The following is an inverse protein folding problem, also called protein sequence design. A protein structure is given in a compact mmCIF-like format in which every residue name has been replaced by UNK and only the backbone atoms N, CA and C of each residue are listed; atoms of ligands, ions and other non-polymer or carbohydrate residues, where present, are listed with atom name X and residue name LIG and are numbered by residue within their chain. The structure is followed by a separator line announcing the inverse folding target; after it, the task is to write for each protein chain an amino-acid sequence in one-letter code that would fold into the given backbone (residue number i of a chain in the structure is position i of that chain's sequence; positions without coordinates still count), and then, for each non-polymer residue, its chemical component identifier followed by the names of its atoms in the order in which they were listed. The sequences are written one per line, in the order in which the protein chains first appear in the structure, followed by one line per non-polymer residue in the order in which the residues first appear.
data_IF_895618038902
#
_entry.id   IF_895618038902
#
_cell.length_a   1.000
_cell.length_b   1.000
_cell.length_c   1.000
_cell.angle_alpha   90.00
_cell.angle_beta   90.00
_cell.angle_gamma   90.00
#
_symmetry.space_group_name_H-M   'P 1'
#
loop_
_entity.id
_entity.type
_entity.pdbx_description
1 polymer ?
#
# COMPACT_ATOMS: atom_id res chain seq x y z
N UNK A 1 1.01 8.17 0.98
CA UNK A 1 -0.41 7.30 0.95
C UNK A 1 -1.67 8.11 0.15
N UNK A 2 -2.02 7.90 -0.99
CA UNK A 2 -3.13 8.43 -1.64
C UNK A 2 -4.42 7.99 -1.90
N UNK A 3 -5.43 8.49 -1.11
CA UNK A 3 -6.94 7.93 -1.41
C UNK A 3 -7.54 8.47 -2.54
N UNK A 4 -7.74 8.30 -3.45
CA UNK A 4 -9.09 8.81 -4.40
C UNK A 4 -10.31 8.17 -4.65
N UNK A 5 -10.86 9.11 -4.49
CA UNK A 5 -12.46 8.67 -4.68
C UNK A 5 -12.78 8.07 -5.64
N UNK A 6 -13.55 7.32 -6.00
CA UNK A 6 -14.18 6.65 -7.24
C UNK A 6 -15.37 6.53 -8.02
N UNK A 7 -16.39 6.35 -6.66
CA UNK A 7 -17.55 6.24 -6.52
C UNK A 7 -18.14 6.28 -5.09
N UNK A 8 -19.11 6.29 -4.95
CA UNK A 8 -19.58 6.56 -3.42
C UNK A 8 -18.96 5.11 -2.24
N UNK A 9 -18.60 5.93 -1.37
CA UNK A 9 -18.05 5.06 -0.66
C UNK A 9 -17.05 3.71 -0.94
N UNK A 10 -16.07 4.33 -2.23
CA UNK A 10 -14.62 3.71 -2.47
C UNK A 10 -14.34 3.70 -3.07
N UNK A 11 -12.91 3.95 -3.13
CA UNK A 11 -11.53 4.38 -3.31
C UNK A 11 -10.37 3.68 -4.05
N UNK A 12 -9.71 3.92 -4.97
CA UNK A 12 -8.50 3.83 -5.40
C UNK A 12 -7.44 4.21 -4.51
N UNK A 13 -6.88 3.28 -4.10
CA UNK A 13 -5.55 3.36 -3.52
C UNK A 13 -4.30 3.64 -4.01
N UNK A 14 -3.22 4.64 -3.76
CA UNK A 14 -2.02 4.87 -4.61
C UNK A 14 -1.09 4.80 -3.42
N UNK A 15 0.18 4.22 -3.65
CA UNK A 15 1.27 3.97 -2.85
C UNK A 15 2.65 4.10 -3.46
N UNK A 16 3.86 4.25 -3.12
CA UNK A 16 4.67 4.41 -3.73
C UNK A 16 5.92 5.99 -4.08
N UNK A 17 4.48 6.56 -3.40
CA UNK A 17 5.18 8.32 -3.87
C UNK A 17 6.13 8.68 -3.07
N UNK A 18 7.04 9.48 -3.39
CA UNK A 18 7.88 10.46 -2.16
C UNK A 18 7.40 11.75 -1.53
N UNK A 19 8.04 11.30 -0.26
CA UNK A 19 7.50 12.44 0.63
C UNK A 19 7.38 14.27 0.18
N UNK A 20 9.17 14.09 -0.82
CA UNK A 20 9.39 15.64 -1.28
C UNK A 20 8.40 15.72 -2.65
N UNK A 21 7.45 14.88 -2.97
CA UNK A 21 6.78 15.04 -3.94
C UNK A 21 7.25 14.90 -5.52
N UNK A 22 8.73 14.39 -5.79
CA UNK A 22 9.38 14.32 -6.88
C UNK A 22 9.09 12.77 -7.19
N UNK A 23 8.57 12.06 -7.45
CA UNK A 23 8.38 10.83 -7.34
C UNK A 23 6.39 10.27 -7.93
N UNK A 24 6.05 9.99 -8.66
CA UNK A 24 4.40 9.50 -8.77
C UNK A 24 4.19 8.38 -7.75
N UNK A 25 3.48 8.45 -7.62
CA UNK A 25 2.80 6.82 -7.13
C UNK A 25 2.36 5.90 -7.96
N UNK A 26 1.74 4.80 -7.41
CA UNK A 26 1.35 3.90 -8.86
C UNK A 26 -0.23 3.60 -7.65
N UNK A 27 -1.18 2.95 -8.27
CA UNK A 27 -2.33 2.08 -7.69
C UNK A 27 -1.96 0.86 -7.35
N UNK A 28 -2.28 0.79 -6.29
CA UNK A 28 -2.37 -0.46 -5.47
C UNK A 28 -3.07 -1.57 -5.20
N UNK A 29 -4.24 -0.70 -5.20
CA UNK A 29 -5.63 -1.39 -5.47
C UNK A 29 -6.83 -0.46 -5.74
N UNK A 30 -7.46 -0.84 -6.52
CA UNK A 30 -8.86 -0.23 -7.17
C UNK A 30 -10.36 -0.39 -6.64
N UNK A 31 -10.89 0.23 -6.17
CA UNK A 31 -12.37 0.27 -6.02
C UNK A 31 -12.69 -0.71 -4.27
N UNK A 32 -11.62 -0.07 -3.71
CA UNK A 32 -11.70 -0.41 -2.14
C UNK A 32 -12.71 0.35 -1.62
N UNK A 33 -13.62 -0.53 -0.84
CA UNK A 33 -14.97 0.04 0.12
C UNK A 33 -14.12 0.88 1.26
N UNK A 34 -14.66 1.81 1.73
CA UNK A 34 -14.12 2.85 2.94
C UNK A 34 -13.82 1.96 4.13
N UNK A 35 -15.00 1.24 4.52
CA UNK A 35 -14.50 0.09 6.03
C UNK A 35 -13.68 -0.86 5.71
N UNK A 36 -12.95 -0.86 4.28
CA UNK A 36 -11.67 -2.26 4.14
C UNK A 36 -10.43 -1.04 4.01
N UNK A 37 -10.43 0.06 3.75
CA UNK A 37 -9.14 0.96 3.41
C UNK A 37 -8.34 0.46 4.46
N UNK A 38 -8.39 0.33 5.99
CA UNK A 38 -7.39 0.37 7.13
C UNK A 38 -6.82 -1.28 6.94
N UNK A 39 -8.11 -2.25 6.63
CA UNK A 39 -7.54 -3.92 6.33
C UNK A 39 -6.66 -3.91 5.51
N UNK A 40 -6.98 -3.34 4.44
CA UNK A 40 -5.79 -3.62 3.01
C UNK A 40 -4.78 -2.86 3.05
N UNK A 41 -4.50 -1.69 3.72
CA UNK A 41 -3.34 -0.53 4.44
C UNK A 41 -2.63 -1.75 5.22
N UNK A 42 -3.06 -2.60 6.39
CA UNK A 42 -2.34 -3.31 7.35
C UNK A 42 -1.34 -4.28 6.85
N UNK A 43 -1.28 -5.01 5.92
CA UNK A 43 -0.38 -5.77 5.35
C UNK A 43 1.00 -5.24 5.09
N UNK A 44 0.45 -3.87 4.61
CA UNK A 44 1.59 -3.05 3.94
C UNK A 44 2.68 -2.65 4.61
N UNK A 45 1.83 -2.06 5.83
CA UNK A 45 2.39 -1.51 7.17
C UNK A 45 3.50 -2.43 7.95
N UNK A 46 2.88 -4.04 8.01
CA UNK A 46 3.72 -4.92 8.52
C UNK A 46 5.11 -5.60 7.84
N UNK A 47 4.65 -5.30 6.44
CA UNK A 47 5.49 -5.65 5.36
C UNK A 47 6.39 -4.72 5.48
N UNK A 48 6.70 -3.52 5.75
CA UNK A 48 7.49 -2.54 5.69
C UNK A 48 8.25 -2.03 6.70
N UNK A 49 7.27 -2.48 8.27
CA UNK A 49 7.71 -2.82 9.74
C UNK A 49 8.86 -4.12 9.57
N UNK A 50 8.85 -4.63 8.94
CA UNK A 50 9.97 -5.84 9.20
C UNK A 50 11.09 -6.19 7.80
N UNK A 51 10.39 -5.53 6.99
CA UNK A 51 11.40 -5.80 5.40
C UNK A 51 12.02 -4.22 5.03
N UNK A 52 11.87 -2.53 5.77
CA UNK A 52 12.30 -1.51 5.24
C UNK A 52 13.97 -1.67 5.59
N UNK A 53 14.52 -0.85 4.72
CA UNK A 53 16.13 -0.24 5.13
C UNK A 53 16.37 0.78 6.01
N UNK A 54 16.90 0.74 6.79
CA UNK A 54 17.46 2.09 7.78
C UNK A 54 17.11 3.19 7.12
N UNK A 55 16.45 4.27 7.63
CA UNK A 55 15.80 5.44 7.07
C UNK A 55 15.12 5.22 6.05
N UNK A 56 14.91 4.23 5.96
CA UNK A 56 13.79 4.10 4.58
C UNK A 56 12.36 4.67 4.75
N UNK A 57 12.13 5.59 3.72
CA UNK A 57 10.19 6.01 4.18
C UNK A 57 9.36 4.76 3.62
N UNK A 58 7.80 4.88 4.19
CA UNK A 58 6.94 3.96 3.27
C UNK A 58 7.10 4.51 1.81
N UNK A 59 6.75 5.00 1.67
CA UNK A 59 6.80 5.61 -0.06
C UNK A 59 8.17 4.72 -0.56
N UNK A 60 9.08 5.03 -0.28
CA UNK A 60 10.25 4.96 -1.11
C UNK A 60 10.40 2.64 -1.09
N UNK A 61 9.90 2.94 0.10
CA UNK A 61 9.50 0.93 0.65
C UNK A 61 8.61 0.56 -0.25
N UNK A 62 7.80 1.09 -0.40
CA UNK A 62 6.89 0.15 -1.39
C UNK A 62 6.77 0.77 -3.13
N UNK A 63 7.80 1.68 -3.65
CA UNK A 63 8.43 1.82 -4.76
C UNK A 63 9.49 0.78 -5.14
N UNK A 64 10.18 0.41 -4.14
CA UNK A 64 11.73 -0.54 -4.28
C UNK A 64 10.98 -2.01 -4.00
N UNK A 65 9.78 -2.57 -3.50
CA UNK A 65 9.40 -3.90 -3.50
C UNK A 65 8.45 -3.81 -4.70
N UNK A 66 7.59 -2.52 -5.20
CA UNK A 66 6.86 -2.66 -6.08
C UNK A 66 5.67 -3.13 -6.24
N UNK A 67 4.66 -2.77 -6.83
CA UNK A 67 3.54 -4.14 -6.97
C UNK A 67 3.23 -5.19 -6.52
N UNK A 68 4.00 -5.61 -7.23
CA UNK A 68 3.87 -7.23 -7.15
C UNK A 68 3.98 -7.93 -6.10
N UNK A 69 5.41 -7.43 -5.58
CA UNK A 69 5.53 -8.14 -4.51
C UNK A 69 4.64 -7.66 -3.14
N UNK A 70 3.98 -6.50 -3.23
CA UNK A 70 3.11 -5.75 -2.26
C UNK A 70 2.19 -6.81 -2.00
N UNK A 71 1.91 -7.12 -3.43
CA UNK A 71 0.44 -8.04 -3.30
C UNK A 71 0.40 -9.22 -3.48
N UNK A 72 1.55 -9.59 -3.44
CA UNK A 72 2.26 -11.26 -2.86
C UNK A 72 2.16 -11.34 -1.30
N UNK A 73 2.95 -10.18 -0.97
CA UNK A 73 2.84 -10.35 0.54
C UNK A 73 1.25 -10.02 1.36
N UNK A 74 0.64 -9.47 0.60
CA UNK A 74 -0.86 -9.21 1.52
C UNK A 74 -1.53 -10.32 1.17
N UNK A 75 -1.45 -11.06 0.24
CA UNK A 75 -2.16 -12.14 0.34
C UNK A 75 -1.59 -13.49 1.18
N UNK A 76 -0.38 -13.47 1.37
CA UNK A 76 0.64 -14.45 2.00
C UNK A 76 0.26 -14.29 3.83
N UNK A 77 0.23 -12.95 3.84
CA UNK A 77 -0.46 -11.79 5.29
C UNK A 77 -1.92 -12.60 5.74
N UNK A 78 -2.94 -12.27 4.28
CA UNK A 78 -4.42 -12.42 4.55
C UNK A 78 -4.65 -13.94 5.37
N UNK A 79 -3.76 -15.05 4.14
CA UNK A 79 -3.76 -16.62 4.49
C UNK A 79 -3.08 -17.09 5.98
N UNK A 80 -2.16 -15.88 6.23
CA UNK A 80 -1.83 -16.70 7.88
C UNK A 80 -2.69 -15.75 8.56
N UNK A 81 -3.46 -15.05 8.70
CA UNK A 81 -4.66 -14.38 9.60
C UNK A 81 -5.76 -14.83 9.50
N UNK A 82 -6.53 -15.90 8.84
CA UNK A 82 -7.08 -17.14 8.73
C UNK A 82 -6.89 -18.01 9.19
#
# INVERSE_FOLDING_TARGET
IGLVGKTKGKYTLFVGGRLLGNRLNFIYQDLVPEEEVVSTLVPLFTFFKQHRENGETFGDFCHRQGRDRLLAWADEFTAAAS
#
